data_IF_104252745819
#
_entry.id   IF_104252745819
#
_cell.length_a   1.000
_cell.length_b   1.000
_cell.length_c   1.000
_cell.angle_alpha   90.00
_cell.angle_beta   90.00
_cell.angle_gamma   90.00
#
_symmetry.space_group_name_H-M   'P 1'
#
loop_
_entity.id
_entity.type
_entity.pdbx_description
1 polymer ?
#
# COMPACT_ATOMS: atom_id res chain seq x y z
N UNK A 1 -17.31 2.53 -37.56
CA UNK A 1 -15.75 3.00 -36.34
C UNK A 1 -15.67 1.75 -35.31
N UNK A 2 -14.71 0.92 -35.82
CA UNK A 2 -14.14 0.22 -34.83
C UNK A 2 -13.46 0.60 -33.87
N UNK A 3 -13.44 1.08 -32.94
CA UNK A 3 -12.03 1.96 -32.00
C UNK A 3 -11.41 0.24 -31.35
N UNK A 4 -10.29 0.61 -32.16
CA UNK A 4 -9.13 0.02 -31.79
C UNK A 4 -9.10 0.39 -30.15
N UNK A 5 -9.48 -0.60 -29.19
CA UNK A 5 -8.90 -0.90 -27.76
C UNK A 5 -7.56 -0.91 -27.99
N UNK A 6 -6.68 -0.59 -27.26
CA UNK A 6 -5.50 -0.57 -26.89
C UNK A 6 -5.03 -2.19 -26.32
N UNK A 7 -4.18 -2.84 -27.34
CA UNK A 7 -3.84 -3.87 -26.90
C UNK A 7 -3.40 -3.89 -25.36
N UNK A 8 -4.67 -4.59 -24.42
CA UNK A 8 -4.07 -4.64 -23.18
C UNK A 8 -2.83 -5.35 -22.79
N UNK A 9 -1.49 -4.52 -23.06
CA UNK A 9 -0.38 -5.42 -22.18
C UNK A 9 -0.51 -5.54 -20.58
N UNK A 10 -0.78 -6.94 -20.77
CA UNK A 10 -0.86 -7.66 -19.48
C UNK A 10 0.74 -7.19 -18.69
N UNK A 11 -0.05 -5.92 -17.86
CA UNK A 11 1.32 -5.60 -16.78
C UNK A 11 1.27 -6.15 -15.81
N UNK A 12 2.06 -7.51 -15.44
CA UNK A 12 2.34 -8.25 -14.62
C UNK A 12 3.17 -7.76 -13.26
N UNK A 13 2.53 -7.10 -12.65
CA UNK A 13 2.73 -7.07 -11.74
C UNK A 13 4.06 -7.79 -11.11
N UNK A 14 5.09 -7.66 -10.97
CA UNK A 14 6.26 -8.76 -10.11
C UNK A 14 6.42 -8.05 -9.31
N UNK A 15 6.00 -9.16 -8.08
CA UNK A 15 6.08 -8.90 -6.37
C UNK A 15 7.43 -9.49 -6.43
N UNK A 16 8.62 -8.59 -5.57
CA UNK A 16 9.81 -8.42 -5.56
C UNK A 16 10.14 -8.98 -3.87
N UNK A 17 9.88 -10.31 -3.92
CA UNK A 17 10.21 -10.71 -2.77
C UNK A 17 11.26 -11.65 -2.19
N UNK A 18 12.15 -12.15 -3.48
CA UNK A 18 13.37 -12.14 -2.87
C UNK A 18 14.60 -11.14 -3.57
N UNK A 19 15.52 -11.63 -2.62
CA UNK A 19 16.88 -10.66 -2.66
C UNK A 19 17.56 -10.95 -4.00
N UNK A 20 18.28 -10.07 -4.06
CA UNK A 20 19.27 -10.16 -5.72
C UNK A 20 20.03 -10.69 -5.78
N UNK A 21 19.97 -12.12 -6.23
CA UNK A 21 20.95 -12.83 -6.74
C UNK A 21 21.61 -12.49 -7.71
N UNK A 22 23.01 -12.40 -7.94
CA UNK A 22 24.05 -12.13 -8.94
C UNK A 22 24.49 -13.70 -9.54
N UNK A 23 24.69 -14.30 -9.26
CA UNK A 23 25.46 -15.33 -9.45
C UNK A 23 23.98 -16.98 -10.36
N UNK A 24 22.96 -16.42 -9.96
CA UNK A 24 22.26 -17.95 -10.12
C UNK A 24 21.48 -17.43 -11.73
N UNK A 25 21.61 -18.19 -13.00
CA UNK A 25 20.89 -17.48 -14.34
C UNK A 25 19.68 -17.36 -13.62
N UNK A 26 19.10 -16.38 -14.48
CA UNK A 26 17.55 -16.02 -14.47
C UNK A 26 16.34 -17.19 -15.13
N UNK A 27 16.65 -18.17 -15.49
CA UNK A 27 16.02 -18.88 -15.66
C UNK A 27 16.01 -19.93 -14.75
N UNK A 28 16.08 -19.93 -14.06
CA UNK A 28 16.81 -20.95 -12.23
C UNK A 28 16.12 -20.27 -11.28
N UNK A 29 15.98 -18.97 -11.81
CA UNK A 29 15.66 -17.99 -10.08
C UNK A 29 14.14 -18.21 -9.79
N UNK A 30 13.48 -18.31 -8.89
CA UNK A 30 12.55 -18.82 -8.17
C UNK A 30 11.06 -17.27 -8.91
N UNK A 31 9.92 -17.31 -9.48
CA UNK A 31 9.12 -16.05 -9.33
C UNK A 31 9.57 -14.98 -7.92
N UNK A 32 9.51 -13.99 -8.32
CA UNK A 32 9.87 -12.47 -7.79
C UNK A 32 11.20 -12.13 -7.46
N UNK A 33 12.16 -13.19 -7.82
CA UNK A 33 13.82 -12.98 -8.05
C UNK A 33 14.08 -11.47 -8.88
N UNK A 34 14.79 -11.02 -8.42
CA UNK A 34 15.14 -9.74 -8.87
C UNK A 34 16.61 -9.92 -10.31
N UNK A 35 16.85 -10.22 -11.41
CA UNK A 35 18.08 -10.10 -11.68
C UNK A 35 18.70 -8.97 -12.65
N UNK A 36 19.79 -8.98 -12.36
CA UNK A 36 20.23 -7.84 -13.29
C UNK A 36 20.81 -8.05 -14.80
N UNK A 37 19.62 -7.60 -15.23
CA UNK A 37 20.24 -8.12 -16.54
C UNK A 37 18.81 -6.86 -17.57
N UNK A 38 17.54 -6.18 -16.83
CA UNK A 38 16.72 -6.04 -17.73
C UNK A 38 15.59 -4.69 -17.46
N UNK A 39 16.01 -4.09 -16.36
CA UNK A 39 15.18 -2.92 -15.94
C UNK A 39 15.97 -1.76 -15.68
N UNK A 40 17.16 -1.28 -16.42
CA UNK A 40 17.82 0.22 -16.07
C UNK A 40 17.62 0.33 -17.49
N UNK A 41 17.51 1.51 -17.99
CA UNK A 41 17.13 2.47 -19.30
C UNK A 41 18.66 2.42 -19.73
N UNK A 42 18.55 2.31 -21.29
CA UNK A 42 19.63 2.49 -22.29
C UNK A 42 19.60 4.07 -22.48
N UNK A 43 20.65 4.79 -22.25
CA UNK A 43 20.80 5.97 -22.72
C UNK A 43 20.46 6.14 -24.52
N UNK A 44 19.51 6.78 -24.78
CA UNK A 44 18.86 6.72 -26.04
C UNK A 44 19.98 7.22 -27.28
N UNK A 45 21.37 6.70 -27.64
CA UNK A 45 22.05 7.34 -28.23
C UNK A 45 23.55 6.47 -28.69
N UNK A 46 23.84 5.29 -28.25
CA UNK A 46 24.95 4.39 -28.48
C UNK A 46 24.80 3.22 -28.70
N UNK A 47 24.96 2.78 -29.93
CA UNK A 47 25.07 1.23 -30.31
C UNK A 47 26.08 0.56 -29.74
N UNK A 48 25.55 -0.55 -28.61
CA UNK A 48 26.68 -1.47 -28.29
C UNK A 48 28.04 -0.83 -27.51
N UNK A 49 28.23 -0.98 -26.12
CA UNK A 49 29.14 -1.00 -25.31
C UNK A 49 28.43 -0.72 -24.22
N UNK A 50 29.48 -1.37 -22.81
CA UNK A 50 29.81 -0.73 -21.51
C UNK A 50 30.77 0.63 -21.33
N UNK A 51 30.26 1.62 -21.07
CA UNK A 51 31.04 2.59 -20.98
C UNK A 51 31.23 2.82 -19.70
N UNK A 52 32.95 3.11 -19.66
CA UNK A 52 33.62 2.90 -17.78
C UNK A 52 33.19 4.28 -17.92
N UNK A 53 32.36 4.69 -16.35
CA UNK A 53 31.83 5.80 -15.96
C UNK A 53 33.29 6.57 -15.53
N UNK A 54 33.38 7.47 -15.92
CA UNK A 54 34.67 8.29 -15.90
C UNK A 54 35.01 8.36 -13.93
N UNK A 55 36.32 8.00 -13.56
CA UNK A 55 36.64 7.45 -12.33
C UNK A 55 35.81 8.46 -11.18
N UNK A 56 35.30 8.17 -9.87
CA UNK A 56 34.71 9.11 -9.13
C UNK A 56 36.02 9.70 -8.23
N UNK A 57 36.01 10.89 -7.75
CA UNK A 57 36.99 11.63 -7.60
C UNK A 57 37.07 11.51 -6.18
N UNK A 58 37.73 11.14 -5.18
CA UNK A 58 37.86 11.22 -3.76
C UNK A 58 36.78 12.35 -3.33
N UNK A 59 35.82 12.50 -2.72
CA UNK A 59 35.06 13.64 -2.24
C UNK A 59 35.45 13.85 -0.76
N UNK A 60 35.58 12.52 0.16
CA UNK A 60 35.26 12.95 1.27
C UNK A 60 36.40 12.21 1.81
N UNK A 61 37.76 12.92 2.77
CA UNK A 61 38.74 12.77 3.25
C UNK A 61 38.35 12.11 4.45
N UNK A 62 37.11 12.40 5.40
CA UNK A 62 36.69 12.10 6.60
C UNK A 62 36.05 11.01 6.75
N UNK A 63 36.27 9.77 7.96
CA UNK A 63 35.61 8.95 7.87
C UNK A 63 34.27 9.18 8.25
N UNK A 64 33.58 8.53 7.57
CA UNK A 64 31.90 8.22 8.11
C UNK A 64 32.09 7.51 9.19
N UNK A 65 32.47 6.43 9.57
CA UNK A 65 32.63 5.44 10.54
C UNK A 65 34.28 5.23 10.49
N UNK A 66 34.73 4.28 10.83
CA UNK A 66 36.04 3.76 11.01
C UNK A 66 35.98 2.70 9.60
N UNK A 67 35.36 3.06 9.10
CA UNK A 67 35.27 1.94 7.51
C UNK A 67 35.26 2.75 6.10
N UNK A 68 35.39 1.97 5.23
CA UNK A 68 35.51 2.61 3.57
C UNK A 68 34.06 3.39 3.44
N UNK A 69 33.81 4.15 2.75
CA UNK A 69 32.63 4.44 2.03
C UNK A 69 32.39 3.69 0.97
N UNK A 70 31.72 2.70 0.81
CA UNK A 70 30.88 1.97 -0.44
C UNK A 70 30.81 2.62 -1.49
N UNK A 71 29.15 3.37 -1.60
CA UNK A 71 28.63 3.97 -2.07
C UNK A 71 28.10 5.28 -1.99
N UNK A 72 27.68 6.48 -3.08
CA UNK A 72 27.32 7.64 -2.33
C UNK A 72 25.97 7.44 -3.58
N UNK A 73 25.04 8.71 -2.95
CA UNK A 73 23.49 8.58 -3.86
C UNK A 73 22.94 9.94 -3.97
N UNK A 74 22.71 10.50 -4.62
CA UNK A 74 22.22 11.61 -4.89
C UNK A 74 20.46 11.73 -5.12
N UNK A 75 19.79 12.35 -4.44
CA UNK A 75 17.89 12.19 -5.12
C UNK A 75 17.58 13.67 -4.87
N UNK A 76 17.36 13.99 -5.89
CA UNK A 76 16.99 15.27 -6.63
C UNK A 76 15.51 14.82 -6.71
N UNK A 77 14.44 15.94 -6.13
CA UNK A 77 13.30 16.03 -6.60
C UNK A 77 12.39 17.15 -7.09
N UNK A 78 12.41 17.70 -7.78
CA UNK A 78 12.15 19.14 -8.31
C UNK A 78 11.07 19.33 -8.12
N UNK A 79 9.84 18.59 -7.87
CA UNK A 79 8.60 18.97 -7.63
C UNK A 79 8.40 19.09 -6.12
N UNK A 80 8.93 18.40 -5.60
CA UNK A 80 9.04 18.41 -3.70
C UNK A 80 10.06 19.27 -3.57
N UNK A 81 10.84 19.77 -3.66
CA UNK A 81 12.35 20.68 -3.52
C UNK A 81 12.80 19.56 -2.42
N UNK A 82 13.13 18.23 -2.75
CA UNK A 82 13.97 17.61 -2.05
C UNK A 82 14.80 17.62 -2.90
N UNK A 83 16.58 17.94 -2.30
CA UNK A 83 17.60 17.11 -2.29
C UNK A 83 18.03 16.40 -1.09
N UNK A 84 18.69 15.56 -1.10
CA UNK A 84 19.53 14.64 -0.28
C UNK A 84 20.25 13.56 -0.84
N UNK A 85 21.47 13.61 -0.09
CA UNK A 85 22.69 13.10 0.00
C UNK A 85 22.38 11.60 1.04
N UNK A 86 22.83 10.36 0.42
CA UNK A 86 23.27 9.72 1.15
C UNK A 86 24.35 8.84 0.78
N UNK A 87 25.23 8.07 2.03
CA UNK A 87 26.41 7.60 1.54
C UNK A 87 25.83 5.83 2.36
N UNK A 88 26.40 5.06 1.94
CA UNK A 88 26.58 3.73 1.96
C UNK A 88 28.15 3.39 2.68
N UNK A 89 28.31 2.76 4.03
CA UNK A 89 28.87 3.02 5.08
C UNK A 89 28.85 2.00 6.12
N UNK A 90 29.68 0.27 6.30
CA UNK A 90 29.75 0.10 7.32
C UNK A 90 28.80 -1.22 7.48
N UNK A 91 28.59 -1.81 6.32
CA UNK A 91 26.82 -1.98 6.08
C UNK A 91 25.67 -0.98 6.65
N UNK A 92 25.54 0.00 6.35
CA UNK A 92 25.01 1.07 6.74
C UNK A 92 24.55 1.66 5.69
N UNK A 93 23.23 2.42 5.82
CA UNK A 93 22.89 3.89 4.79
C UNK A 93 22.76 5.19 5.42
N UNK A 94 23.54 6.18 5.35
CA UNK A 94 23.34 7.30 5.90
C UNK A 94 23.01 8.75 5.04
N UNK A 95 21.98 9.57 5.82
CA UNK A 95 21.76 10.66 5.06
C UNK A 95 23.26 11.72 5.06
N UNK A 96 22.94 12.31 4.47
CA UNK A 96 23.66 13.95 4.88
C UNK A 96 23.10 14.83 5.31
N UNK A 97 24.27 15.68 5.85
CA UNK A 97 23.36 16.45 7.16
C UNK A 97 23.51 17.84 5.42
N UNK A 98 24.06 17.73 5.11
CA UNK A 98 24.47 19.32 3.96
C UNK A 98 23.73 18.66 2.54
N UNK A 99 23.15 19.65 1.65
CA UNK A 99 22.99 19.05 0.21
C UNK A 99 23.77 20.07 -0.42
N UNK A 100 24.48 19.91 -1.52
CA UNK A 100 25.54 18.88 -1.25
C UNK A 100 26.59 18.48 -0.02
N UNK A 101 26.88 17.27 0.73
CA UNK A 101 27.97 17.58 1.48
C UNK A 101 29.27 18.57 1.21
N UNK A 102 29.81 19.31 2.52
CA UNK A 102 31.00 19.87 2.38
C UNK A 102 31.50 18.74 2.52
N UNK A 103 32.72 19.26 2.21
CA UNK A 103 34.20 18.47 2.40
C UNK A 103 34.40 18.21 4.05
N UNK A 104 33.58 19.04 5.02
CA UNK A 104 33.88 18.65 6.28
C UNK A 104 32.89 18.82 7.18
N UNK A 105 31.44 18.21 6.58
CA UNK A 105 30.15 17.97 7.30
C UNK A 105 30.81 16.39 7.39
N UNK A 106 30.14 15.79 8.45
CA UNK A 106 29.93 13.98 8.53
C UNK A 106 28.79 13.75 7.60
N UNK A 107 28.49 12.75 7.13
CA UNK A 107 27.19 12.40 7.39
C UNK A 107 26.26 12.38 8.74
N UNK A 108 24.70 12.55 8.75
CA UNK A 108 24.01 12.46 9.48
C UNK A 108 23.82 11.31 9.67
N UNK A 109 22.41 10.64 10.16
CA UNK A 109 21.47 9.81 10.89
C UNK A 109 21.68 8.59 9.75
N UNK A 110 21.76 7.69 10.41
CA UNK A 110 21.70 6.43 10.10
C UNK A 110 20.09 6.24 9.54
N UNK A 111 19.76 5.45 8.34
CA UNK A 111 18.22 5.61 8.11
C UNK A 111 18.11 3.71 7.84
N UNK A 112 18.91 3.07 7.63
CA UNK A 112 19.07 1.68 6.86
C UNK A 112 19.95 0.89 7.63
N UNK A 113 19.82 -0.09 8.02
CA UNK A 113 21.22 -1.11 8.35
C UNK A 113 20.57 -2.49 7.34
N UNK A 114 22.04 -2.94 6.45
CA UNK A 114 22.16 -3.72 5.74
C UNK A 114 22.33 -4.95 6.20
N UNK A 115 22.82 -6.03 5.76
CA UNK A 115 22.81 -7.32 6.34
C UNK A 115 24.76 -7.17 5.93
N UNK A 116 25.36 -8.13 6.82
CA UNK A 116 26.91 -7.75 6.83
C UNK A 116 27.60 -8.50 5.51
N UNK A 117 28.35 -7.34 5.05
CA UNK A 117 29.29 -7.43 3.81
C UNK A 117 28.99 -7.47 3.07
N UNK A 118 27.51 -6.61 2.79
CA UNK A 118 26.74 -5.88 1.93
C UNK A 118 27.87 -5.16 0.58
N UNK A 119 27.67 -5.90 -0.72
CA UNK A 119 28.32 -5.39 -1.23
C UNK A 119 27.67 -3.54 -1.88
N UNK A 120 28.45 -3.05 -2.65
CA UNK A 120 28.35 -1.63 -2.65
C UNK A 120 27.25 -1.37 -3.20
N UNK A 121 26.02 -0.97 -2.95
CA UNK A 121 24.17 -0.79 -3.29
C UNK A 121 24.36 0.27 -4.68
N UNK A 122 23.32 -0.46 -5.65
CA UNK A 122 22.87 0.84 -6.40
C UNK A 122 21.93 1.10 -6.46
N UNK A 123 21.32 2.30 -6.52
CA UNK A 123 20.13 3.36 -6.26
C UNK A 123 19.25 4.36 -7.12
N UNK A 124 18.16 4.30 -7.37
CA UNK A 124 17.92 5.05 -8.85
C UNK A 124 16.34 5.79 -7.71
N UNK A 125 16.38 6.94 -8.59
CA UNK A 125 14.92 7.75 -8.03
C UNK A 125 13.50 7.01 -8.72
N UNK A 126 12.56 6.68 -8.16
CA UNK A 126 11.93 6.27 -8.67
C UNK A 126 10.21 6.94 -7.84
N UNK A 127 9.79 8.08 -8.90
CA UNK A 127 8.82 9.23 -8.53
C UNK A 127 9.22 10.04 -7.13
N UNK A 128 8.77 9.54 -5.91
CA UNK A 128 9.00 10.27 -4.37
C UNK A 128 10.45 9.92 -3.89
N UNK A 129 10.39 8.69 -4.00
CA UNK A 129 11.08 8.08 -3.72
C UNK A 129 13.00 7.70 -4.12
N UNK A 130 13.86 7.13 -3.54
CA UNK A 130 15.01 6.53 -3.24
C UNK A 130 14.85 5.37 -3.27
N UNK A 131 14.95 4.57 -4.06
CA UNK A 131 15.08 2.86 -3.84
C UNK A 131 16.63 2.93 -3.89
N UNK A 132 16.85 1.50 -3.42
CA UNK A 132 18.07 0.97 -3.14
C UNK A 132 17.65 -0.57 -3.72
N UNK A 133 18.81 -0.77 -4.22
CA UNK A 133 19.11 -2.25 -4.00
C UNK A 133 20.82 -3.16 -3.77
N UNK A 134 20.57 -4.41 -3.64
CA UNK A 134 22.29 -4.68 -3.55
C UNK A 134 22.18 -6.29 -3.21
N UNK A 135 23.24 -6.90 -3.62
CA UNK A 135 23.25 -8.62 -3.59
C UNK A 135 22.88 -8.41 -2.26
N UNK A 136 21.88 -9.87 -2.23
CA UNK A 136 22.33 -10.33 -0.65
C UNK A 136 20.65 -9.54 0.35
N UNK A 137 20.51 -8.40 0.00
CA UNK A 137 19.39 -7.55 0.67
C UNK A 137 18.29 -7.51 -0.36
N UNK A 138 17.14 -7.35 0.83
CA UNK A 138 15.71 -6.94 0.07
C UNK A 138 16.09 -5.49 -0.68
N UNK A 139 14.95 -5.30 -1.82
CA UNK A 139 15.50 -3.27 -1.94
C UNK A 139 14.65 -2.71 -1.05
N UNK A 140 15.12 -1.59 -0.95
CA UNK A 140 14.42 -0.69 0.19
C UNK A 140 13.99 0.72 -0.35
N UNK A 141 13.21 1.31 0.28
CA UNK A 141 12.97 2.59 -0.50
C UNK A 141 12.82 3.88 0.79
N UNK A 142 12.99 4.97 0.63
CA UNK A 142 12.73 6.08 1.58
C UNK A 142 12.28 7.30 0.66
N UNK A 143 11.73 8.22 1.34
CA UNK A 143 11.34 9.32 0.50
C UNK A 143 12.10 10.63 0.58
N UNK A 144 12.70 10.45 1.99
CA UNK A 144 13.61 11.60 2.29
C UNK A 144 12.80 12.47 3.47
N UNK A 145 11.71 11.71 3.83
CA UNK A 145 10.43 12.59 4.48
C UNK A 145 9.71 13.49 3.92
N UNK A 146 9.20 13.44 2.83
CA UNK A 146 8.97 14.71 2.10
C UNK A 146 8.37 13.89 0.31
N UNK A 147 7.71 12.52 0.43
CA UNK A 147 6.73 12.48 -0.31
C UNK A 147 5.09 12.74 0.00
N UNK A 148 4.53 13.01 -1.04
CA UNK A 148 3.51 12.91 -1.19
C UNK A 148 2.72 11.67 -0.52
N UNK A 149 1.32 11.81 0.41
CA UNK A 149 0.46 10.41 0.56
C UNK A 149 -0.15 9.94 -0.96
N UNK A 150 -0.43 8.58 -0.98
CA UNK A 150 -0.57 8.02 -2.08
C UNK A 150 -1.87 8.01 -2.15
N UNK A 151 -2.53 8.44 -0.89
CA UNK A 151 -4.09 8.76 -0.90
C UNK A 151 -4.78 9.60 -0.09
N UNK A 152 -5.17 10.67 0.35
CA UNK A 152 -6.21 11.43 1.34
C UNK A 152 -7.27 11.36 0.91
N UNK A 153 -8.63 11.18 1.98
CA UNK A 153 -9.54 10.96 2.13
C UNK A 153 -10.45 11.60 3.34
N UNK A 154 -11.31 12.40 3.33
CA UNK A 154 -11.58 12.92 4.58
C UNK A 154 -13.19 12.60 4.51
N UNK A 155 -13.30 11.59 5.88
CA UNK A 155 -15.15 11.84 6.00
C UNK A 155 -15.69 12.53 6.78
N UNK A 156 -16.85 13.11 6.16
CA UNK A 156 -17.51 14.47 7.36
C UNK A 156 -18.83 13.66 7.99
N UNK A 157 -19.58 12.58 7.38
CA UNK A 157 -20.59 12.03 8.11
C UNK A 157 -20.33 10.73 8.83
N UNK A 158 -20.98 10.10 9.64
CA UNK A 158 -21.21 9.11 11.08
C UNK A 158 -22.20 8.00 9.92
N UNK A 159 -21.60 7.25 9.50
CA UNK A 159 -22.20 6.25 9.34
C UNK A 159 -22.76 5.89 7.65
N UNK A 160 -21.84 6.66 7.04
CA UNK A 160 -21.41 6.63 5.64
C UNK A 160 -19.81 6.56 5.41
N UNK A 161 -19.94 5.36 4.12
CA UNK A 161 -18.62 5.00 3.32
C UNK A 161 -18.31 5.64 2.53
N UNK A 162 -19.07 7.22 2.20
CA UNK A 162 -18.19 7.76 1.30
C UNK A 162 -17.34 9.11 1.42
N UNK A 163 -16.09 8.92 1.12
CA UNK A 163 -15.00 9.79 1.38
C UNK A 163 -14.86 10.85 0.32
N UNK A 164 -14.59 12.33 0.65
CA UNK A 164 -13.96 13.19 0.01
C UNK A 164 -12.63 13.00 -0.58
N UNK A 165 -12.39 12.75 -1.56
CA UNK A 165 -11.34 12.80 -2.25
C UNK A 165 -10.26 14.02 -2.21
N UNK A 166 -9.13 13.95 -1.14
CA UNK A 166 -8.12 14.56 -1.25
C UNK A 166 -7.32 14.97 -1.92
N UNK A 167 -6.55 13.62 -2.30
CA UNK A 167 -5.49 13.52 -3.15
C UNK A 167 -4.64 14.63 -3.68
N UNK A 168 -5.54 15.07 -4.82
CA UNK A 168 -4.82 15.89 -5.95
C UNK A 168 -5.04 17.38 -5.27
N UNK A 169 -5.83 17.53 -4.23
CA UNK A 169 -5.51 18.88 -3.21
C UNK A 169 -4.49 19.26 -2.40
N UNK A 170 -3.60 18.02 -2.24
CA UNK A 170 -2.73 17.73 -1.20
C UNK A 170 -1.35 18.36 -1.59
N UNK A 171 -1.36 17.52 -3.09
CA UNK A 171 -0.25 17.70 -3.84
C UNK A 171 0.27 18.56 -5.00
N UNK A 172 -0.19 19.68 -4.63
CA UNK A 172 0.45 20.64 -5.36
C UNK A 172 0.62 22.19 -5.45
N UNK A 173 0.74 22.56 -3.88
CA UNK A 173 1.56 23.20 -2.86
C UNK A 173 0.41 24.80 -3.21
N UNK A 174 -0.23 24.61 -3.92
CA UNK A 174 -1.15 25.90 -3.97
C UNK A 174 -2.17 25.74 -2.92
N UNK A 175 -2.60 26.87 -2.55
CA UNK A 175 -3.27 27.47 -1.01
C UNK A 175 -4.64 27.79 -2.26
N UNK A 176 -5.22 27.63 -3.21
CA UNK A 176 -6.28 27.66 -3.77
C UNK A 176 -6.41 26.27 -4.07
N UNK A 177 -6.18 25.47 -4.02
CA UNK A 177 -6.45 24.40 -4.31
C UNK A 177 -6.61 23.58 -2.60
N UNK A 178 -7.71 23.03 -2.38
CA UNK A 178 -7.31 22.39 -0.74
C UNK A 178 -8.83 21.33 -0.08
N UNK A 179 -8.35 20.97 0.59
CA UNK A 179 -9.59 20.21 0.80
C UNK A 179 -10.20 20.44 2.58
N UNK A 180 -11.58 20.42 3.14
CA UNK A 180 -11.78 20.56 4.36
C UNK A 180 -11.51 19.62 5.32
N UNK A 181 -10.92 19.84 6.30
CA UNK A 181 -10.68 19.08 7.06
C UNK A 181 -11.59 18.55 8.52
N UNK A 182 -11.83 17.81 8.94
CA UNK A 182 -13.01 17.27 10.03
C UNK A 182 -13.18 18.72 10.64
N UNK A 183 -14.20 18.77 11.27
CA UNK A 183 -14.72 20.18 12.20
C UNK A 183 -14.79 19.65 13.74
N UNK A 184 -15.31 18.27 13.64
CA UNK A 184 -15.93 17.56 14.61
C UNK A 184 -16.97 18.50 15.06
N UNK A 185 -18.57 17.64 14.73
CA UNK A 185 -19.64 17.84 15.74
C UNK A 185 -20.71 16.66 15.67
N UNK A 186 -19.15 14.94 16.39
CA UNK A 186 -19.87 14.23 16.35
C UNK A 186 -18.41 13.02 16.09
N UNK A 187 -18.75 12.08 16.70
CA UNK A 187 -16.91 10.98 17.07
C UNK A 187 -16.56 10.37 15.64
N UNK A 188 -16.54 11.10 14.62
CA UNK A 188 -16.96 10.40 13.12
C UNK A 188 -16.24 10.86 11.62
N UNK A 189 -15.74 11.95 12.51
CA UNK A 189 -15.09 12.82 11.09
C UNK A 189 -13.72 12.89 11.04
N UNK A 190 -12.95 12.30 10.42
CA UNK A 190 -11.75 11.79 10.31
C UNK A 190 -11.13 12.42 8.88
N UNK A 191 -9.58 12.63 8.91
CA UNK A 191 -9.13 12.56 7.66
C UNK A 191 -7.98 10.89 7.63
N UNK A 192 -8.20 10.28 6.23
CA UNK A 192 -7.28 9.35 6.60
C UNK A 192 -5.89 9.49 5.09
N UNK A 193 -5.13 9.14 5.81
CA UNK A 193 -3.73 9.34 5.14
C UNK A 193 -3.23 7.64 4.38
N UNK A 194 -3.09 7.21 3.54
CA UNK A 194 -2.67 6.15 2.98
C UNK A 194 -1.31 6.70 2.54
N UNK A 195 -0.29 5.69 2.80
CA UNK A 195 1.16 5.09 1.98
C UNK A 195 1.54 3.68 1.66
N UNK A 196 1.89 3.36 0.67
CA UNK A 196 2.39 2.35 0.65
C UNK A 196 3.77 2.01 1.29
N UNK A 197 3.88 2.95 2.35
CA UNK A 197 4.97 2.54 3.71
C UNK A 197 4.55 2.75 4.79
N UNK A 198 4.87 1.99 6.04
CA UNK A 198 4.66 2.71 7.19
C UNK A 198 5.62 3.89 7.86
N UNK A 199 4.41 4.83 8.25
CA UNK A 199 4.47 6.32 8.49
C UNK A 199 5.16 6.46 10.02
N UNK A 200 6.44 7.63 10.19
CA UNK A 200 6.07 7.91 11.52
C UNK A 200 5.10 9.25 11.89
N UNK A 201 5.16 9.94 10.88
CA UNK A 201 4.44 11.37 11.01
C UNK A 201 4.05 12.04 9.31
N UNK A 202 3.59 12.70 9.52
CA UNK A 202 3.11 13.76 8.03
C UNK A 202 3.54 15.48 9.44
N UNK A 203 4.12 16.14 7.66
CA UNK A 203 3.44 17.39 7.63
C UNK A 203 2.70 18.06 7.17
N UNK A 204 1.71 18.95 7.66
CA UNK A 204 0.68 19.77 6.82
C UNK A 204 0.82 21.00 7.02
N UNK A 205 0.27 22.00 5.91
CA UNK A 205 0.08 23.36 5.19
C UNK A 205 -1.61 23.57 5.50
N UNK A 206 -1.51 24.20 6.38
CA UNK A 206 -2.97 25.30 6.48
C UNK A 206 -3.11 26.19 5.38
N UNK A 207 -3.78 26.50 4.93
CA UNK A 207 -4.52 27.85 4.14
C UNK A 207 -3.85 28.94 5.19
N UNK A 208 -3.36 29.96 4.65
CA UNK A 208 -2.62 31.23 5.86
C UNK A 208 -4.34 31.47 6.05
N UNK A 209 -4.79 32.27 7.71
CA UNK A 209 -5.98 32.39 8.14
C UNK A 209 -6.59 32.15 8.38
N UNK A 210 -7.43 30.81 8.04
CA UNK A 210 -7.75 29.60 8.43
C UNK A 210 -7.64 28.50 9.53
N UNK A 211 -6.53 28.98 10.32
CA UNK A 211 -6.28 28.13 11.34
C UNK A 211 -7.23 27.79 12.76
N UNK A 212 -6.92 27.01 13.43
CA UNK A 212 -7.88 26.55 14.66
C UNK A 212 -7.82 27.59 15.64
N UNK A 213 -8.78 28.24 16.28
CA UNK A 213 -8.07 28.97 17.52
C UNK A 213 -9.25 28.48 18.66
N UNK A 214 -9.92 26.80 18.66
CA UNK A 214 -10.59 26.52 19.46
C UNK A 214 -9.76 25.42 20.43
N UNK A 215 -9.98 25.17 21.74
CA UNK A 215 -8.68 23.95 22.47
C UNK A 215 -9.80 22.77 21.69
N UNK A 216 -8.66 21.85 21.26
CA UNK A 216 -9.04 21.26 20.65
C UNK A 216 -7.29 19.76 20.96
N UNK A 217 -7.84 18.59 21.66
CA UNK A 217 -5.92 18.00 21.00
C UNK A 217 -6.41 17.29 19.31
N UNK A 218 -5.28 16.87 19.07
CA UNK A 218 -4.84 15.95 17.92
C UNK A 218 -5.26 14.35 18.24
N UNK A 219 -5.66 13.65 17.68
CA UNK A 219 -5.63 11.97 17.70
C UNK A 219 -5.01 11.83 16.54
N UNK A 220 -4.24 10.73 16.58
CA UNK A 220 -4.19 9.62 15.40
C UNK A 220 -3.95 8.34 15.37
N UNK A 221 -4.09 7.48 14.47
CA UNK A 221 -4.90 6.16 15.00
C UNK A 221 -4.03 5.11 13.56
N UNK A 222 -3.69 4.30 13.61
CA UNK A 222 -3.22 3.46 12.38
C UNK A 222 -3.96 2.12 12.38
N UNK A 223 -4.37 1.81 11.33
CA UNK A 223 -5.24 0.68 10.90
C UNK A 223 -4.16 -0.87 11.41
N UNK A 224 -4.86 -1.37 12.22
CA UNK A 224 -4.00 -2.94 12.59
C UNK A 224 -5.72 -3.61 12.95
N UNK A 225 -4.68 -4.97 12.26
CA UNK A 225 -5.63 -5.97 12.41
C UNK A 225 -6.81 -5.69 11.89
N UNK A 226 -7.74 -4.70 11.04
CA UNK A 226 -8.73 -4.49 10.48
C UNK A 226 -9.34 -3.24 11.30
N UNK A 227 -8.76 -2.77 12.42
CA UNK A 227 -9.12 -1.41 13.29
C UNK A 227 -8.20 -0.66 13.08
N UNK A 228 -8.99 0.49 13.42
CA UNK A 228 -8.24 1.73 13.75
C UNK A 228 -7.50 1.61 15.32
N UNK A 229 -5.92 1.34 15.72
CA UNK A 229 -5.77 1.80 16.89
C UNK A 229 -4.65 3.16 17.21
N UNK A 230 -4.75 3.75 18.20
CA UNK A 230 -4.42 4.81 18.50
C UNK A 230 -2.51 4.64 18.84
N UNK A 231 -1.67 5.72 18.24
CA UNK A 231 -0.42 6.11 17.66
C UNK A 231 0.51 6.20 19.16
N UNK A 232 1.74 5.38 19.21
CA UNK A 232 1.77 5.76 20.28
C UNK A 232 3.04 6.98 20.56
N UNK A 233 3.48 7.50 21.15
CA UNK A 233 4.15 8.94 21.18
C UNK A 233 4.05 9.85 20.90
N UNK A 234 2.59 10.20 20.36
CA UNK A 234 2.21 11.07 19.48
C UNK A 234 2.31 12.58 19.72
N UNK A 235 3.12 13.53 18.63
CA UNK A 235 3.37 14.55 19.08
C UNK A 235 2.82 15.52 17.70
N UNK A 236 2.06 16.63 18.61
CA UNK A 236 1.49 17.44 17.41
C UNK A 236 2.46 18.70 17.36
N UNK A 237 2.83 18.93 16.25
CA UNK A 237 3.76 19.90 15.34
C UNK A 237 2.70 21.35 15.27
N UNK A 238 1.37 21.19 14.88
CA UNK A 238 0.40 21.89 14.53
C UNK A 238 0.01 22.92 15.83
N UNK A 239 -0.04 22.21 17.10
CA UNK A 239 -0.53 22.73 18.06
C UNK A 239 -0.17 24.13 18.42
N UNK A 240 -0.46 25.16 18.96
CA UNK A 240 -0.44 26.08 19.73
C UNK A 240 0.47 26.33 20.71
N UNK A 241 1.43 27.15 21.27
CA UNK A 241 2.09 27.15 22.13
C UNK A 241 2.68 26.78 23.49
N UNK A 242 1.09 26.66 24.01
CA UNK A 242 0.29 26.29 25.49
C UNK A 242 -0.01 24.78 25.21
N UNK A 243 -0.25 23.99 23.73
CA UNK A 243 -0.58 23.20 23.25
C UNK A 243 -2.09 22.40 23.35
N UNK A 244 -2.74 23.59 23.71
CA UNK A 244 -4.55 23.27 24.23
C UNK A 244 -5.08 22.89 22.84
N UNK A 245 -4.47 23.83 21.65
CA UNK A 245 -5.73 23.80 20.14
C UNK A 245 -4.75 23.42 19.66
N UNK A 246 -5.05 22.41 18.59
CA UNK A 246 -4.49 21.50 17.46
C UNK A 246 -4.42 22.62 16.26
N UNK A 247 -4.24 22.26 15.49
CA UNK A 247 -4.16 23.07 13.91
C UNK A 247 -4.08 24.21 13.81
N UNK A 248 -3.07 24.96 15.19
CA UNK A 248 -3.12 26.51 15.33
C UNK A 248 -2.00 26.92 14.41
N UNK A 249 -1.04 26.15 14.29
CA UNK A 249 -0.34 26.66 13.17
C UNK A 249 -0.22 26.40 11.59
N UNK A 250 0.02 27.40 10.89
CA UNK A 250 0.12 26.95 9.36
C UNK A 250 0.98 26.02 8.79
N UNK A 251 1.75 25.49 9.76
CA UNK A 251 2.82 24.76 9.26
C UNK A 251 2.81 23.94 10.04
N UNK A 252 3.22 22.62 10.14
CA UNK A 252 3.30 22.04 11.51
C UNK A 252 3.74 20.37 10.93
N UNK A 253 4.54 19.56 11.99
CA UNK A 253 5.03 18.31 11.49
C UNK A 253 4.39 17.60 12.71
N UNK A 254 3.31 16.77 12.61
CA UNK A 254 2.73 15.65 13.50
C UNK A 254 3.38 14.32 13.52
N UNK A 255 4.27 13.93 14.47
CA UNK A 255 4.60 12.48 14.07
C UNK A 255 4.48 11.84 15.46
N UNK A 256 4.98 10.34 15.76
CA UNK A 256 4.41 9.31 16.09
C UNK A 256 5.63 8.28 16.34
N UNK A 257 5.64 7.14 16.94
CA UNK A 257 6.60 5.99 17.11
C UNK A 257 5.99 5.03 15.91
N UNK A 258 6.91 4.88 15.02
CA UNK A 258 6.28 3.96 13.86
C UNK A 258 6.16 2.47 14.42
N UNK A 259 5.17 1.78 14.21
CA UNK A 259 4.86 0.39 15.04
C UNK A 259 4.97 -0.98 13.64
N UNK A 260 5.57 -1.64 13.80
CA UNK A 260 5.64 -2.60 12.52
C UNK A 260 4.20 -3.70 12.70
N UNK A 261 3.49 -3.04 13.78
CA UNK A 261 2.05 -3.69 13.63
C UNK A 261 1.15 -3.00 13.09
N UNK A 262 1.59 -1.93 12.52
CA UNK A 262 0.75 -1.10 11.64
C UNK A 262 0.56 -2.09 10.38
N UNK A 263 -0.25 -2.47 9.41
CA UNK A 263 -0.45 -3.47 8.59
C UNK A 263 -0.98 -2.86 7.04
N UNK A 264 -0.37 -3.10 5.73
CA UNK A 264 -1.59 -2.63 5.06
C UNK A 264 -2.80 -3.25 4.44
N UNK A 265 -3.74 -2.03 4.44
CA UNK A 265 -5.47 -2.66 4.69
C UNK A 265 -5.69 -2.41 3.29
N UNK A 266 -6.97 -2.93 2.84
CA UNK A 266 -8.25 -2.17 1.80
C UNK A 266 -9.10 -1.13 2.60
N UNK A 267 -8.91 0.16 2.53
CA UNK A 267 -9.22 0.74 3.23
C UNK A 267 -11.14 0.84 3.27
N UNK A 268 -12.21 0.52 3.49
CA UNK A 268 -13.79 0.27 3.07
C UNK A 268 -14.22 0.95 1.85
N UNK A 269 -14.51 1.18 1.23
CA UNK A 269 -15.21 1.84 0.27
C UNK A 269 -13.99 2.47 -0.77
N UNK A 270 -12.92 2.09 -0.70
CA UNK A 270 -11.96 2.58 -1.57
C UNK A 270 -10.90 1.58 -2.35
N UNK A 271 -10.34 1.65 -3.55
CA UNK A 271 -9.37 0.83 -3.95
C UNK A 271 -8.31 1.21 -3.57
N UNK A 272 -7.91 1.13 -2.22
CA UNK A 272 -6.39 1.38 -1.97
C UNK A 272 -6.22 0.67 -0.38
N UNK A 273 -4.31 0.01 -0.92
CA UNK A 273 -4.07 -1.08 -0.08
C UNK A 273 -3.15 -0.64 0.44
N UNK A 274 -2.87 0.40 1.19
CA UNK A 274 -1.91 1.11 1.97
C UNK A 274 -1.96 0.98 3.53
N UNK A 275 -0.89 1.36 4.16
CA UNK A 275 -0.85 1.61 5.44
C UNK A 275 -1.51 3.00 5.97
N UNK A 276 -2.86 2.40 6.50
CA UNK A 276 -3.91 3.95 6.62
C UNK A 276 -3.43 4.19 7.97
N UNK A 277 -3.49 5.81 7.95
CA UNK A 277 -3.31 6.71 9.30
C UNK A 277 -4.87 7.20 9.29
N UNK A 278 -5.21 7.29 10.16
CA UNK A 278 -6.64 8.36 10.65
C UNK A 278 -6.12 9.26 11.41
N UNK A 279 -6.71 10.55 10.90
CA UNK A 279 -6.46 11.70 12.14
C UNK A 279 -7.46 12.57 12.35
N UNK A 280 -8.11 12.58 13.47
CA UNK A 280 -8.88 13.06 14.09
C UNK A 280 -8.64 14.00 15.16
N UNK A 281 -9.90 15.23 15.57
CA UNK A 281 -9.87 15.87 17.16
C UNK A 281 -10.58 15.78 17.86
N UNK A 282 -10.25 16.22 19.31
CA UNK A 282 -11.05 15.78 20.72
C UNK A 282 -12.13 16.51 20.90
N UNK A 283 -12.39 17.56 19.85
CA UNK A 283 -13.47 18.40 20.18
C UNK A 283 -13.75 19.39 18.88
N UNK A 284 -14.54 20.08 19.33
CA UNK A 284 -15.30 21.09 17.60
C UNK A 284 -13.94 21.62 17.46
N UNK A 285 -13.76 22.24 16.05
CA UNK A 285 -12.49 22.92 15.74
C UNK A 285 -13.09 24.34 14.52
N UNK A 286 -12.08 25.48 14.74
CA UNK A 286 -12.96 26.89 13.63
C UNK A 286 -13.36 26.29 12.40
N UNK A 287 -14.96 26.57 12.48
CA UNK A 287 -15.47 26.27 10.74
C UNK A 287 -14.44 26.56 9.82
N UNK A 288 -14.26 26.08 8.76
CA UNK A 288 -12.69 26.15 7.64
C UNK A 288 -11.85 25.72 7.80
N UNK A 289 -11.19 24.83 9.08
CA UNK A 289 -10.31 24.38 8.33
C UNK A 289 -9.43 23.51 7.07
N UNK A 290 -8.48 24.16 6.22
CA UNK A 290 -8.15 24.04 5.07
C UNK A 290 -6.91 23.68 4.77
N UNK A 291 -6.54 22.45 4.56
CA UNK A 291 -4.86 21.92 4.10
C UNK A 291 -4.97 22.02 2.72
N UNK A 292 -3.76 22.50 2.31
CA UNK A 292 -3.82 22.37 0.77
C UNK A 292 -2.46 21.45 0.53
N UNK A 293 -1.83 21.16 1.67
CA UNK A 293 -0.30 20.20 1.27
C UNK A 293 0.04 19.61 2.52
N UNK A 294 0.17 17.93 2.20
CA UNK A 294 0.40 17.10 3.28
C UNK A 294 1.84 16.31 2.68
N UNK A 295 2.82 16.01 3.27
CA UNK A 295 4.27 15.65 3.06
C UNK A 295 4.15 14.30 3.83
N UNK A 296 4.54 13.08 4.08
CA UNK A 296 4.21 12.36 4.81
C UNK A 296 6.06 11.63 4.99
N UNK A 297 6.11 11.84 6.61
CA UNK A 297 7.82 10.71 7.10
C UNK A 297 7.51 9.44 7.42
N UNK A 298 8.21 8.74 6.18
CA UNK A 298 8.21 7.62 5.78
C UNK A 298 9.47 7.16 6.55
N UNK A 299 9.69 5.82 7.20
CA UNK A 299 11.30 5.15 7.47
C UNK A 299 11.80 4.28 6.70
N UNK A 300 12.87 4.45 6.31
CA UNK A 300 13.42 3.71 5.24
C UNK A 300 13.18 2.01 5.70
N UNK A 301 12.72 1.54 4.38
CA UNK A 301 12.13 0.37 5.00
C UNK A 301 12.47 -0.69 3.44
N UNK A 302 12.55 -2.00 3.96
CA UNK A 302 12.15 -3.24 2.85
C UNK A 302 11.02 -2.73 1.89
N UNK A 303 10.76 -2.85 0.71
CA UNK A 303 9.84 -2.91 -0.29
C UNK A 303 9.08 -4.35 -0.20
N UNK A 304 8.46 -4.60 0.84
CA UNK A 304 7.58 -5.79 1.07
C UNK A 304 6.49 -6.04 0.59
N UNK A 305 5.90 -4.70 -0.27
CA UNK A 305 4.19 -4.78 -0.83
C UNK A 305 3.95 -3.41 -1.49
N UNK A 306 4.14 -3.81 -3.35
CA UNK A 306 3.61 -2.86 -3.98
C UNK A 306 2.21 -3.11 -4.31
N UNK A 307 1.31 -2.05 -3.67
CA UNK A 307 0.02 -2.36 -4.87
C UNK A 307 -0.29 -1.39 -6.04
N UNK A 308 -0.04 -2.54 -7.16
CA UNK A 308 -0.02 -1.35 -8.04
C UNK A 308 -1.27 -0.85 -9.04
N UNK A 309 -2.56 -0.70 -7.57
CA UNK A 309 -3.91 -0.73 -8.22
C UNK A 309 -3.95 -1.32 -8.86
N UNK A 310 -4.01 -2.24 -9.49
CA UNK A 310 -4.83 -2.97 -10.25
C UNK A 310 -5.01 -4.31 -9.94
N UNK A 311 -6.46 -5.12 -10.39
CA UNK A 311 -6.85 -6.13 -9.59
C UNK A 311 -6.04 -7.39 -10.81
N UNK A 312 -6.01 -8.49 -10.92
CA UNK A 312 -5.55 -9.91 -10.81
C UNK A 312 -7.03 -10.02 -11.59
N UNK A 313 -7.29 -10.41 -12.73
CA UNK A 313 -8.51 -11.58 -13.00
C UNK A 313 -8.13 -12.52 -12.31
N UNK A 314 -9.14 -13.32 -12.22
CA UNK A 314 -9.75 -14.67 -11.62
C UNK A 314 -8.94 -15.99 -12.45
N UNK A 315 -7.97 -16.56 -12.40
CA UNK A 315 -7.62 -17.48 -13.67
C UNK A 315 -8.88 -18.82 -13.42
N UNK A 316 -9.64 -18.81 -12.22
CA UNK A 316 -10.54 -20.08 -12.11
C UNK A 316 -11.59 -19.44 -11.31
N UNK A 317 -12.89 -19.74 -12.05
CA UNK A 317 -14.04 -19.35 -10.91
C UNK A 317 -15.00 -20.49 -10.75
N UNK A 318 -15.17 -21.44 -9.81
CA UNK A 318 -16.08 -22.72 -9.67
C UNK A 318 -17.17 -22.77 -9.08
N UNK A 319 -18.01 -22.82 -8.98
CA UNK A 319 -19.68 -22.93 -7.97
C UNK A 319 -19.57 -24.29 -8.19
N UNK A 320 -19.33 -24.74 -6.72
CA UNK A 320 -20.01 -26.07 -6.29
C UNK A 320 -21.59 -26.40 -6.61
N UNK A 321 -21.79 -27.50 -6.78
CA UNK A 321 -22.78 -28.33 -6.96
C UNK A 321 -23.22 -29.39 -6.04
N UNK A 322 -23.86 -30.19 -6.13
CA UNK A 322 -23.98 -31.57 -5.19
C UNK A 322 -23.13 -32.34 -5.81
N UNK A 323 -23.04 -32.53 -7.69
CA UNK A 323 -22.13 -33.58 -7.69
C UNK A 323 -20.57 -33.13 -8.54
N UNK A 324 -20.26 -32.15 -7.89
CA UNK A 324 -18.96 -31.65 -8.69
C UNK A 324 -18.97 -29.73 -8.59
N UNK A 325 -18.94 -29.41 -9.64
CA UNK A 325 -18.49 -28.37 -9.99
C UNK A 325 -19.18 -27.91 -11.31
N UNK A 326 -19.38 -25.55 -11.51
CA UNK A 326 -19.75 -25.62 -12.30
C UNK A 326 -18.78 -24.46 -12.67
N UNK A 327 -18.07 -24.72 -14.10
CA UNK A 327 -17.10 -23.31 -14.56
C UNK A 327 -17.87 -22.13 -15.19
N UNK A 328 -17.20 -21.23 -13.95
CA UNK A 328 -18.43 -19.67 -14.36
C UNK A 328 -16.81 -18.94 -14.96
N UNK A 329 -15.37 -19.50 -14.96
CA UNK A 329 -14.39 -19.00 -15.45
C UNK A 329 -14.55 -17.42 -16.40
N UNK A 330 -15.41 -18.17 -17.47
CA UNK A 330 -15.43 -16.86 -18.82
C UNK A 330 -16.52 -15.90 -18.75
N UNK A 331 -17.44 -15.83 -17.65
CA UNK A 331 -18.31 -15.19 -17.27
C UNK A 331 -17.95 -14.42 -16.25
N UNK A 332 -16.64 -14.79 -15.14
CA UNK A 332 -16.27 -13.73 -13.93
C UNK A 332 -15.01 -12.96 -14.29
N UNK A 333 -14.61 -13.23 -15.73
CA UNK A 333 -13.44 -12.15 -16.24
C UNK A 333 -13.14 -11.92 -17.26
N UNK A 334 -14.46 -11.47 -17.90
CA UNK A 334 -14.79 -11.15 -19.09
C UNK A 334 -14.95 -9.48 -19.04
N UNK A 335 -15.03 -9.28 -18.18
CA UNK A 335 -15.43 -7.48 -17.43
C UNK A 335 -16.80 -7.11 -17.91
N UNK A 336 -17.72 -7.86 -18.21
CA UNK A 336 -19.15 -7.47 -18.42
C UNK A 336 -19.93 -7.63 -17.09
N UNK A 337 -20.54 -6.94 -17.19
CA UNK A 337 -22.67 -7.43 -16.42
C UNK A 337 -23.37 -8.25 -17.15
N UNK A 338 -23.14 -8.65 -17.99
CA UNK A 338 -24.01 -9.10 -19.38
C UNK A 338 -23.97 -10.91 -18.95
N UNK A 339 -22.86 -11.59 -18.43
CA UNK A 339 -22.60 -12.84 -17.88
C UNK A 339 -22.26 -12.52 -16.48
N UNK A 340 -23.05 -13.50 -15.76
CA UNK A 340 -22.36 -13.84 -14.26
C UNK A 340 -22.05 -14.87 -13.55
N UNK A 341 -21.65 -15.41 -12.04
CA UNK A 341 -21.94 -16.42 -11.29
C UNK A 341 -23.28 -16.52 -10.96
N UNK A 342 -24.25 -17.17 -10.98
CA UNK A 342 -25.22 -17.41 -10.34
C UNK A 342 -24.56 -17.83 -8.96
N UNK A 343 -25.53 -17.05 -8.07
CA UNK A 343 -25.51 -17.86 -6.82
C UNK A 343 -26.69 -17.96 -6.12
N UNK A 344 -27.88 -17.79 -6.35
CA UNK A 344 -28.94 -18.31 -6.02
C UNK A 344 -29.14 -19.80 -5.20
N UNK A 345 -29.68 -20.06 -4.65
CA UNK A 345 -30.09 -20.89 -3.12
C UNK A 345 -28.79 -21.45 -3.29
N UNK A 346 -27.65 -20.97 -3.10
CA UNK A 346 -26.24 -21.30 -3.04
C UNK A 346 -26.23 -21.97 -1.26
N UNK A 347 -26.31 -23.61 -0.87
CA UNK A 347 -26.48 -23.53 0.29
C UNK A 347 -25.44 -23.60 0.90
N UNK A 348 -25.18 -23.40 2.82
CA UNK A 348 -24.60 -23.55 3.51
C UNK A 348 -23.52 -24.61 2.95
N UNK A 349 -23.79 -25.87 2.69
CA UNK A 349 -22.81 -26.67 2.35
C UNK A 349 -22.19 -26.40 0.68
N UNK A 350 -22.58 -25.66 0.12
CA UNK A 350 -21.80 -25.16 -1.04
C UNK A 350 -21.21 -24.45 -1.18
N UNK A 351 -19.95 -23.65 -1.96
CA UNK A 351 -18.83 -22.65 -2.02
C UNK A 351 -19.27 -22.32 -3.45
N UNK A 352 -18.40 -20.64 -3.78
CA UNK A 352 -17.47 -20.56 -4.90
C UNK A 352 -16.07 -20.75 -4.62
N UNK A 353 -15.60 -21.07 -5.74
CA UNK A 353 -13.78 -20.98 -5.62
C UNK A 353 -13.16 -20.41 -6.37
N UNK A 354 -12.48 -19.27 -5.93
CA UNK A 354 -11.74 -18.59 -7.20
C UNK A 354 -10.22 -19.13 -6.94
N UNK A 355 -9.48 -19.25 -8.77
CA UNK A 355 -8.18 -19.76 -8.10
C UNK A 355 -7.37 -18.35 -9.15
N UNK A 356 -6.29 -18.48 -8.75
CA UNK A 356 -4.83 -17.11 -8.86
C UNK A 356 -3.95 -18.08 -9.44
N UNK A 357 -3.31 -17.67 -10.25
CA UNK A 357 -1.53 -17.98 -10.47
C UNK A 357 -0.72 -17.53 -9.32
N UNK A 358 -1.37 -16.78 -8.61
CA UNK A 358 -0.34 -16.23 -7.49
C UNK A 358 -0.96 -16.14 -6.07
N UNK A 359 -0.53 -15.91 -5.23
CA UNK A 359 -0.90 -15.63 -4.01
C UNK A 359 -1.70 -14.38 -4.11
N UNK A 360 -2.94 -14.61 -3.33
CA UNK A 360 -3.69 -13.27 -3.11
C UNK A 360 -4.08 -12.73 -1.42
N UNK A 361 -4.45 -12.01 -1.40
CA UNK A 361 -4.86 -11.59 0.50
C UNK A 361 -6.61 -11.07 0.13
N UNK A 362 -6.85 -10.84 -1.43
CA UNK A 362 -8.76 -10.53 -1.22
C UNK A 362 -9.01 -10.54 -2.60
N UNK A 363 -10.20 -10.05 -2.75
CA UNK A 363 -11.02 -10.10 -3.90
C UNK A 363 -12.19 -9.30 -4.13
N UNK A 364 -11.82 -8.11 -5.27
CA UNK A 364 -12.89 -7.88 -5.69
C UNK A 364 -14.37 -8.13 -6.19
N UNK A 365 -15.37 -8.40 -5.38
CA UNK A 365 -16.71 -9.07 -6.01
C UNK A 365 -17.78 -7.83 -6.67
N UNK A 366 -18.04 -7.67 -7.75
CA UNK A 366 -18.55 -7.03 -8.39
C UNK A 366 -19.83 -7.43 -8.71
N UNK A 367 -21.34 -7.00 -7.96
CA UNK A 367 -22.50 -7.46 -8.21
C UNK A 367 -23.42 -7.00 -8.99
N UNK A 368 -24.71 -8.03 -10.17
CA UNK A 368 -25.61 -6.98 -11.04
C UNK A 368 -26.11 -6.16 -10.24
N UNK A 369 -26.57 -4.79 -10.75
CA UNK A 369 -27.29 -3.81 -10.31
C UNK A 369 -29.02 -5.08 -10.13
N UNK A 370 -29.05 -4.67 -8.55
CA UNK A 370 -30.59 -5.10 -8.25
C UNK A 370 -30.53 -6.44 -7.50
N UNK A 371 -29.46 -7.30 -8.00
CA UNK A 371 -29.39 -9.05 -7.10
C UNK A 371 -28.18 -8.50 -6.32
N UNK A 372 -28.71 -8.38 -5.21
CA UNK A 372 -28.42 -8.05 -3.82
C UNK A 372 -28.98 -8.79 -2.93
N UNK A 373 -28.28 -9.19 -1.62
CA UNK A 373 -28.76 -10.29 -0.70
C UNK A 373 -29.42 -8.94 0.34
N UNK A 374 -30.44 -8.86 0.34
CA UNK A 374 -31.53 -8.02 1.20
C UNK A 374 -32.36 -8.76 2.79
N UNK A 375 -32.21 -10.10 2.37
CA UNK A 375 -33.22 -10.95 2.84
C UNK A 375 -32.69 -11.32 4.26
N UNK A 376 -31.55 -11.87 4.24
CA UNK A 376 -30.93 -13.02 5.00
C UNK A 376 -29.50 -12.56 5.84
N UNK A 377 -29.13 -12.57 7.00
CA UNK A 377 -27.86 -11.97 7.40
C UNK A 377 -26.97 -13.19 7.79
N UNK A 378 -26.04 -12.92 7.73
CA UNK A 378 -24.59 -14.01 7.65
C UNK A 378 -23.50 -13.58 7.67
N UNK A 379 -21.99 -13.92 7.24
CA UNK A 379 -21.19 -13.61 6.88
C UNK A 379 -20.65 -14.90 6.00
N UNK A 380 -18.87 -14.77 5.44
CA UNK A 380 -18.84 -15.48 4.20
C UNK A 380 -17.74 -15.62 5.34
N UNK A 381 -17.25 -16.93 4.90
CA UNK A 381 -16.04 -18.12 5.63
C UNK A 381 -14.80 -18.07 4.45
N UNK A 382 -13.53 -17.86 4.61
CA UNK A 382 -12.41 -18.05 3.48
C UNK A 382 -11.81 -19.49 3.93
N UNK A 383 -11.90 -20.33 3.08
CA UNK A 383 -10.51 -21.31 3.28
C UNK A 383 -9.71 -21.25 2.25
N UNK A 384 -8.27 -21.61 2.37
CA UNK A 384 -6.99 -21.64 1.19
C UNK A 384 -7.06 -23.23 1.19
N UNK A 385 -6.36 -23.77 0.33
CA UNK A 385 -6.02 -25.22 -0.26
C UNK A 385 -4.41 -24.92 0.64
N UNK A 386 -4.97 -26.12 1.62
CA UNK A 386 -3.45 -26.14 2.37
C UNK A 386 -2.95 -27.58 1.61
N UNK A 387 -1.84 -27.58 0.94
CA UNK A 387 -1.13 -28.81 0.86
C UNK A 387 -0.68 -30.18 1.75
N UNK A 388 0.05 -29.48 2.47
CA UNK A 388 0.51 -29.89 4.16
C UNK A 388 0.05 -30.51 4.93
N UNK A 389 -1.58 -30.50 4.72
CA UNK A 389 -2.61 -31.18 5.58
C UNK A 389 -3.48 -31.72 4.60
N UNK A 390 -3.41 -31.69 3.28
CA UNK A 390 -4.52 -32.27 2.04
C UNK A 390 -5.96 -32.06 2.68
N UNK A 391 -5.47 -30.88 2.99
CA UNK A 391 -7.12 -30.19 3.18
C UNK A 391 -7.83 -28.47 3.18
N UNK A 392 -8.78 -27.99 3.24
CA UNK A 392 -9.07 -26.57 3.01
C UNK A 392 -9.42 -26.65 4.27
N UNK A 393 -8.87 -25.05 4.85
CA UNK A 393 -8.05 -24.55 5.99
C UNK A 393 -8.80 -23.54 6.11
N UNK A 394 -9.70 -23.02 6.88
CA UNK A 394 -10.57 -21.73 7.40
C UNK A 394 -9.20 -20.64 7.66
N UNK A 395 -9.37 -19.34 6.97
CA UNK A 395 -8.48 -18.53 7.35
C UNK A 395 -9.61 -17.69 8.53
N UNK A 396 -8.61 -17.44 9.76
CA UNK A 396 -9.69 -16.77 11.28
C UNK A 396 -9.13 -15.70 11.43
N UNK A 397 -9.90 -14.93 11.66
CA UNK A 397 -9.17 -13.85 12.63
C UNK A 397 -8.82 -11.94 11.77
N UNK A 398 -9.10 -12.58 10.90
CA UNK A 398 -8.39 -11.22 9.82
C UNK A 398 -9.04 -11.47 8.28
N UNK A 399 -10.16 -12.29 8.33
CA UNK A 399 -10.84 -11.49 7.38
C UNK A 399 -12.42 -10.29 7.68
N UNK A 400 -12.05 -9.93 6.70
CA UNK A 400 -13.32 -8.37 6.46
C UNK A 400 -13.94 -8.83 5.02
N UNK A 401 -14.92 -8.53 5.31
CA UNK A 401 -16.20 -8.48 4.06
C UNK A 401 -16.84 -7.36 3.71
N UNK A 402 -16.12 -6.61 2.95
CA UNK A 402 -16.61 -5.29 2.40
C UNK A 402 -17.98 -4.97 1.01
N UNK A 403 -18.32 -7.01 0.96
CA UNK A 403 -19.73 -6.98 0.49
C UNK A 403 -20.83 -6.68 1.02
N UNK A 404 -20.60 -7.30 2.57
CA UNK A 404 -21.80 -7.23 3.66
C UNK A 404 -21.87 -5.91 4.31
N UNK A 405 -23.13 -5.19 4.05
CA UNK A 405 -23.99 -4.63 5.38
C UNK A 405 -24.81 -4.55 6.27
N UNK A 406 -24.85 -3.87 7.51
CA UNK A 406 -25.82 -4.48 8.37
C UNK A 406 -25.39 -6.00 8.46
N UNK A 407 -24.76 -6.57 8.55
CA UNK A 407 -24.55 -8.36 8.68
C UNK A 407 -25.02 -8.76 7.52
N UNK A 408 -25.66 -8.23 6.13
CA UNK A 408 -26.53 -8.59 5.08
C UNK A 408 -24.75 -9.07 4.04
N UNK A 409 -24.42 -10.38 3.91
CA UNK A 409 -22.91 -10.43 2.93
C UNK A 409 -23.79 -9.95 1.78
N UNK A 410 -22.93 -9.60 0.41
CA UNK A 410 -23.30 -9.43 -0.38
C UNK A 410 -24.31 -8.73 -1.32
N UNK A 411 -24.08 -7.35 -0.24
CA UNK A 411 -25.42 -6.03 -0.26
C UNK A 411 -24.91 -5.62 -1.86
N UNK A 412 -23.87 -5.17 -1.31
CA UNK A 412 -23.25 -4.03 -2.38
C UNK A 412 -21.57 -5.34 -3.04
N UNK A 413 -21.78 -4.30 -4.10
CA UNK A 413 -20.39 -4.42 -4.83
C UNK A 413 -19.27 -4.20 -3.45
N UNK A 414 -17.94 -4.92 -3.59
CA UNK A 414 -17.15 -4.75 -2.79
C UNK A 414 -15.54 -5.98 -2.65
N UNK A 415 -14.61 -5.54 -2.09
CA UNK A 415 -13.67 -6.27 -1.53
C UNK A 415 -13.83 -7.35 -0.54
N UNK A 416 -13.95 -8.53 -0.49
CA UNK A 416 -13.30 -9.69 0.34
C UNK A 416 -12.16 -9.64 0.55
N UNK A 417 -11.28 -9.56 1.94
CA UNK A 417 -9.80 -9.35 2.48
C UNK A 417 -9.52 -10.27 3.20
N UNK A 418 -8.14 -10.68 3.12
CA UNK A 418 -7.72 -11.51 4.57
C UNK A 418 -6.14 -11.22 4.87
N UNK A 419 -5.66 -11.60 5.84
CA UNK A 419 -4.29 -11.47 5.89
C UNK A 419 -3.80 -12.59 4.99
N UNK A 420 -2.79 -12.47 3.89
CA UNK A 420 -2.06 -13.42 3.32
C UNK A 420 -1.05 -13.68 3.95
N UNK A 421 -0.49 -12.89 4.80
CA UNK A 421 1.08 -13.35 5.46
C UNK A 421 0.99 -14.57 6.18
N UNK A 422 -0.64 -14.83 6.99
CA UNK A 422 -0.66 -15.61 7.86
C UNK A 422 -1.13 -17.53 7.25
N UNK A 423 -1.23 -17.23 5.97
CA UNK A 423 -1.32 -18.33 5.67
C UNK A 423 -0.06 -18.90 5.17
N UNK A 424 -0.44 -20.61 4.39
CA UNK A 424 0.51 -20.99 3.96
C UNK A 424 -0.59 -22.28 2.62
N UNK A 425 -0.61 -21.10 1.70
CA UNK A 425 -1.28 -21.65 0.43
C UNK A 425 -0.50 -22.65 -0.53
N UNK A 426 -0.74 -23.78 -1.00
CA UNK A 426 -0.38 -24.46 -2.00
C UNK A 426 -0.96 -24.42 -3.06
N UNK A 427 -0.66 -24.47 -4.47
CA UNK A 427 -1.51 -24.71 -5.42
C UNK A 427 -1.89 -25.89 -6.36
N UNK A 428 -3.10 -26.13 -6.15
CA UNK A 428 -3.79 -27.61 -6.84
C UNK A 428 -4.55 -27.65 -8.03
N UNK A 429 -4.88 -28.77 -8.71
CA UNK A 429 -5.60 -28.96 -9.79
C UNK A 429 -7.35 -29.18 -9.02
N UNK A 430 -8.26 -28.69 -9.70
CA UNK A 430 -9.67 -28.23 -9.29
C UNK A 430 -10.49 -28.22 -10.34
N UNK A 431 -11.84 -28.89 -10.37
CA UNK A 431 -12.78 -29.00 -11.45
C UNK A 431 -12.47 -29.25 -12.79
N UNK A 432 -11.48 -30.08 -13.15
CA UNK A 432 -11.03 -29.80 -14.27
C UNK A 432 -9.94 -29.09 -15.03
N UNK A 433 -9.76 -28.11 -13.94
CA UNK A 433 -8.45 -27.08 -14.38
C UNK A 433 -6.85 -27.63 -14.45
N UNK A 434 -6.56 -28.29 -15.60
CA UNK A 434 -5.37 -28.87 -15.46
C UNK A 434 -3.99 -28.12 -15.36
N UNK A 435 -3.85 -26.62 -14.93
CA UNK A 435 -2.99 -25.96 -14.02
C UNK A 435 -3.32 -25.94 -12.95
N UNK A 436 -2.35 -25.88 -12.10
CA UNK A 436 -2.53 -25.71 -10.59
C UNK A 436 -2.78 -24.07 -10.55
N UNK A 437 -3.47 -23.96 -9.44
CA UNK A 437 -3.62 -22.66 -9.16
C UNK A 437 -3.66 -22.78 -7.69
N UNK A 438 -3.46 -21.25 -7.23
CA UNK A 438 -3.83 -20.86 -5.60
C UNK A 438 -5.47 -20.67 -5.23
N UNK A 439 -6.31 -21.68 -4.86
CA UNK A 439 -7.33 -21.46 -4.63
C UNK A 439 -8.08 -21.10 -3.71
N UNK A 440 -9.08 -20.18 -3.58
CA UNK A 440 -9.52 -20.15 -2.25
C UNK A 440 -11.17 -20.24 -2.84
N UNK A 441 -11.62 -20.87 -1.46
CA UNK A 441 -13.03 -21.83 -1.24
C UNK A 441 -13.62 -20.68 -0.35
N UNK A 442 -15.06 -19.83 -1.14
CA UNK A 442 -15.95 -18.88 -0.04
C UNK A 442 -17.31 -19.41 0.60
N UNK A 443 -17.39 -19.93 1.44
CA UNK A 443 -18.55 -20.46 2.25
C UNK A 443 -19.67 -19.14 2.70
N UNK A 444 -20.47 -18.91 2.29
CA UNK A 444 -21.09 -18.61 3.44
C UNK A 444 -22.23 -18.86 4.31
N UNK A 445 -22.49 -18.61 5.51
CA UNK A 445 -23.01 -19.51 6.77
C UNK A 445 -24.58 -19.38 6.62
N UNK A 446 -25.19 -18.86 5.57
CA UNK A 446 -26.47 -18.58 5.01
C UNK A 446 -26.87 -19.72 3.46
N UNK A 447 -27.79 -19.77 3.04
CA UNK A 447 -28.32 -20.67 2.34
C UNK A 447 -28.66 -19.23 1.30
N UNK A 448 -27.75 -18.88 0.30
CA UNK A 448 -28.32 -17.63 -0.67
C UNK A 448 -29.62 -17.46 -0.48
N UNK A 449 -30.47 -16.78 -0.73
CA UNK A 449 -31.88 -15.94 -1.14
C UNK A 449 -32.40 -16.16 -2.81
N UNK A 450 -33.03 -17.02 -3.38
CA UNK A 450 -33.33 -16.55 -4.46
C UNK A 450 -33.47 -15.14 -4.90
N UNK A 451 -33.07 -14.70 -6.05
CA UNK A 451 -33.38 -13.06 -6.57
C UNK A 451 -34.45 -13.15 -6.88
#
# INVERSE_FOLDING_TARGET
>A
MAQDIPDENFSKSYIFDKKLDRTTPSLLLPEGSIVEGLNIGRPHSVPVGWERRGGTTRFNTTPIASAQVKGVFQCINPEHDIQAFYAQCNDNVYTGNTVPPSTTSSFGSLIYSLDSGTSPLFGMKINDDMVWAGTGNTPFAHSGNSAYPDAFYVKHETGNTIYVDGYDKVRNNRSDTNILLPQHSGASEFAYIGFRRRLSGFSIDLVPGVTNTMASGLTIAALRNGSFIGVSNLKDGTASPSGVTTLYENLGHISWDASTEDDPYLLPGTKDHMYWYRAGVTADVTNGILAYQIKVNDRCEDITNLWSKLYWLASGCLKSTVTGFVDYSGEVTDGTDAEYAELDNLATTQALYIGFTNKTFGLNVKLVPGETNVQTQGHVRIYYWNGGNNNWTEITGTTNDGTSSNGYPLTQSGVIQWDGQSIQEDERTLGGFVLPLYWYKLQWSITMPAS
#
